data_IF_814673103550
#
_entry.id   IF_814673103550
#
_cell.length_a   1.000
_cell.length_b   1.000
_cell.length_c   1.000
_cell.angle_alpha   90.00
_cell.angle_beta   90.00
_cell.angle_gamma   90.00
#
_symmetry.space_group_name_H-M   'P 1'
#
loop_
_entity.id
_entity.type
_entity.pdbx_description
1 polymer ?
#
# COMPACT_ATOMS: atom_id res chain seq x y z
N UNK A 1 7.60 22.03 -2.77
CA UNK A 1 6.86 20.95 -3.45
C UNK A 1 6.94 19.32 -3.78
N UNK A 2 6.37 18.55 -2.62
CA UNK A 2 7.25 17.12 -3.20
C UNK A 2 6.32 15.72 -3.03
N UNK A 3 6.63 14.87 -3.93
CA UNK A 3 5.69 13.90 -4.31
C UNK A 3 4.96 12.77 -3.28
N UNK A 4 4.24 12.85 -2.94
CA UNK A 4 3.59 11.95 -1.52
C UNK A 4 3.63 10.24 -2.12
N UNK A 5 2.70 9.96 -2.55
CA UNK A 5 2.41 8.65 -3.14
C UNK A 5 1.90 8.39 -4.80
N UNK A 6 1.96 7.06 -4.90
CA UNK A 6 1.34 6.85 -6.32
C UNK A 6 0.48 5.92 -6.18
N UNK A 7 -0.77 5.99 -6.64
CA UNK A 7 -1.87 4.65 -6.33
C UNK A 7 -1.98 3.77 -7.67
N UNK A 8 -1.65 2.51 -7.34
CA UNK A 8 -1.97 1.31 -8.53
C UNK A 8 -3.34 0.35 -8.08
N UNK A 9 -4.11 0.35 -8.66
CA UNK A 9 -5.14 -0.58 -8.61
C UNK A 9 -4.85 -2.15 -8.90
N UNK A 10 -5.33 -3.07 -8.03
CA UNK A 10 -4.72 -4.34 -8.09
C UNK A 10 -5.87 -5.41 -7.82
N UNK A 11 -5.86 -6.51 -8.82
CA UNK A 11 -6.72 -7.66 -8.71
C UNK A 11 -6.51 -8.54 -7.44
N UNK A 12 -5.75 -8.60 -7.18
CA UNK A 12 -5.56 -9.41 -5.88
C UNK A 12 -4.53 -8.70 -4.53
N UNK A 13 -4.84 -8.22 -3.86
CA UNK A 13 -4.46 -7.05 -2.93
C UNK A 13 -2.80 -7.98 -1.85
N UNK A 14 -3.18 -9.13 -0.99
CA UNK A 14 -2.55 -9.57 -0.34
C UNK A 14 -1.27 -10.37 -1.56
N UNK A 15 -1.64 -11.04 -2.59
CA UNK A 15 -0.72 -11.23 -3.76
C UNK A 15 0.10 -10.05 -4.05
N UNK A 16 -0.64 -8.87 -4.08
CA UNK A 16 -0.32 -7.47 -4.75
C UNK A 16 1.36 -7.21 -3.52
N UNK A 17 0.62 -7.34 -2.03
CA UNK A 17 1.42 -7.09 -0.90
C UNK A 17 2.44 -8.44 -0.97
N UNK A 18 2.32 -9.38 -1.16
CA UNK A 18 3.33 -10.19 -1.02
C UNK A 18 4.38 -10.46 -1.84
N UNK A 19 4.55 -9.72 -3.03
CA UNK A 19 5.34 -9.57 -4.28
C UNK A 19 5.77 -8.13 -3.59
N UNK A 20 5.76 -7.09 -3.37
CA UNK A 20 6.32 -5.72 -2.43
C UNK A 20 7.13 -5.98 -1.68
N UNK A 21 6.53 -6.54 -0.75
CA UNK A 21 7.27 -7.54 0.68
C UNK A 21 8.05 -8.25 0.50
N UNK A 22 7.99 -9.33 -0.61
CA UNK A 22 9.11 -10.58 -0.21
C UNK A 22 10.03 -10.29 -1.52
N UNK A 23 9.50 -9.88 -2.67
CA UNK A 23 10.67 -9.16 -3.77
C UNK A 23 10.83 -8.13 -3.57
N UNK A 24 10.17 -7.58 -3.49
CA UNK A 24 11.37 -5.81 -3.21
C UNK A 24 11.94 -5.27 -2.18
N UNK A 25 11.12 -6.14 -0.64
CA UNK A 25 11.78 -5.51 0.36
C UNK A 25 10.72 -4.39 1.15
N UNK A 26 9.80 -3.83 0.36
CA UNK A 26 9.22 -3.01 0.56
C UNK A 26 8.06 -3.16 2.44
N UNK A 27 8.12 -2.40 3.38
CA UNK A 27 7.14 -2.76 4.01
C UNK A 27 5.91 -2.50 3.98
N UNK A 28 4.39 -3.10 4.83
CA UNK A 28 3.39 -2.76 4.63
C UNK A 28 3.34 -1.62 5.43
N UNK A 29 2.97 -0.48 5.58
CA UNK A 29 3.21 1.00 6.30
C UNK A 29 1.69 0.80 7.16
N UNK A 30 0.42 0.61 6.47
CA UNK A 30 -0.58 0.59 6.75
C UNK A 30 -1.98 -0.02 5.74
N UNK A 31 -2.66 -0.36 6.67
CA UNK A 31 -4.17 -1.34 5.50
C UNK A 31 -5.31 -0.51 5.76
N UNK A 32 -6.38 -0.33 4.87
CA UNK A 32 -7.41 0.15 5.70
C UNK A 32 -8.39 -0.43 4.52
N UNK A 33 -9.26 -1.26 5.25
CA UNK A 33 -10.91 -1.11 4.59
C UNK A 33 -12.04 -0.25 4.57
N UNK A 34 -12.66 -0.38 3.60
CA UNK A 34 -14.01 0.72 3.52
C UNK A 34 -15.09 -0.58 3.27
N UNK A 35 -15.44 -1.18 3.89
CA UNK A 35 -16.43 -1.89 3.51
C UNK A 35 -18.10 -1.36 2.63
N UNK A 36 -18.23 0.06 2.99
CA UNK A 36 -19.42 0.63 2.29
C UNK A 36 -18.83 1.09 0.60
N UNK A 37 -16.95 0.96 0.74
CA UNK A 37 -16.88 0.85 -0.75
C UNK A 37 -16.69 -0.15 -1.26
N UNK A 38 -16.84 -1.08 -0.93
CA UNK A 38 -15.87 -1.97 -1.19
C UNK A 38 -14.92 -2.08 -1.82
N UNK A 39 -13.78 -1.64 -1.37
CA UNK A 39 -12.47 -1.69 -1.30
C UNK A 39 -11.59 -1.22 -0.14
N UNK A 40 -9.70 -1.83 -0.44
CA UNK A 40 -9.62 -1.81 0.52
C UNK A 40 -7.97 -1.38 -0.03
N UNK A 41 -7.64 -0.40 0.93
CA UNK A 41 -6.42 0.46 0.34
C UNK A 41 -5.07 -0.13 1.40
N UNK A 42 -3.92 -0.50 0.88
CA UNK A 42 -2.18 -0.97 1.42
C UNK A 42 -1.31 0.18 1.19
N UNK A 43 -0.92 0.70 1.75
CA UNK A 43 0.18 1.70 2.28
C UNK A 43 1.50 1.01 2.23
N UNK A 44 2.66 0.86 0.91
CA UNK A 44 3.70 0.35 1.04
C UNK A 44 4.62 1.32 0.81
N UNK A 45 5.70 1.22 1.62
CA UNK A 45 6.56 1.98 1.25
C UNK A 45 8.21 1.35 1.87
N UNK A 46 9.70 2.19 1.63
CA UNK A 46 10.81 1.70 2.05
C UNK A 46 11.09 2.39 3.90
N UNK A 47 10.30 3.17 3.87
CA UNK A 47 10.37 3.77 5.19
C UNK A 47 9.17 4.55 5.70
N UNK A 48 9.54 5.19 6.93
CA UNK A 48 7.92 5.54 7.86
C UNK A 48 7.22 6.74 6.91
N UNK A 49 6.15 6.70 6.39
CA UNK A 49 4.93 7.19 6.33
C UNK A 49 5.36 8.68 7.00
N UNK A 50 5.38 10.07 6.42
CA UNK A 50 5.80 10.99 7.26
C UNK A 50 4.04 11.66 7.30
N UNK A 51 3.97 11.62 8.64
CA UNK A 51 2.45 12.73 9.31
C UNK A 51 1.94 13.87 7.84
N UNK A 52 1.41 13.33 7.16
CA UNK A 52 -0.10 15.03 6.52
C UNK A 52 0.57 15.73 7.31
#
# INVERSE_FOLDING_TARGET
MRRLRTMLRVGNLQHSIDVYTQVLGINLLRQKDYPDGEFTIAFLGYGEESPD
#
